data_IF_535423033394
#
_entry.id   IF_535423033394
#
_cell.length_a   1.000
_cell.length_b   1.000
_cell.length_c   1.000
_cell.angle_alpha   90.00
_cell.angle_beta   90.00
_cell.angle_gamma   90.00
#
_symmetry.space_group_name_H-M   'P 1'
#
loop_
_entity.id
_entity.type
_entity.pdbx_description
1 polymer ?
#
# COMPACT_ATOMS: atom_id res chain seq x y z
N UNK A 1 -14.66 17.12 41.53
CA UNK A 1 -14.32 17.00 39.87
C UNK A 1 -12.81 16.40 40.05
N UNK A 2 -11.87 16.29 40.85
CA UNK A 2 -10.52 16.22 41.17
C UNK A 2 -10.36 14.71 41.53
N UNK A 3 -11.12 14.09 42.07
CA UNK A 3 -11.44 12.75 43.24
C UNK A 3 -11.84 11.94 41.71
N UNK A 4 -12.72 12.02 40.92
CA UNK A 4 -13.37 11.06 40.11
C UNK A 4 -12.12 10.73 39.00
N UNK A 5 -11.05 11.66 38.72
CA UNK A 5 -10.47 11.48 37.43
C UNK A 5 -9.28 10.59 37.95
N UNK A 6 -8.81 10.58 39.48
CA UNK A 6 -8.10 9.41 40.13
C UNK A 6 -8.48 8.52 40.33
N UNK A 7 -9.12 8.37 40.58
CA UNK A 7 -9.62 6.86 40.05
C UNK A 7 -9.60 6.56 39.22
N UNK A 8 -10.07 7.02 37.82
CA UNK A 8 -10.03 6.51 36.59
C UNK A 8 -8.72 6.38 35.86
N UNK A 9 -7.85 7.31 36.47
CA UNK A 9 -6.52 7.11 35.76
C UNK A 9 -5.32 5.96 36.74
N UNK A 10 -5.99 5.57 38.04
CA UNK A 10 -4.99 4.30 38.70
C UNK A 10 -5.78 3.21 38.67
N UNK A 11 -6.74 3.22 37.73
CA UNK A 11 -7.33 1.47 37.79
C UNK A 11 -7.53 1.07 35.73
N UNK A 12 -6.60 2.52 35.58
CA UNK A 12 -6.84 1.98 34.17
C UNK A 12 -5.44 2.03 33.82
N UNK A 13 -4.33 2.33 33.98
CA UNK A 13 -2.92 2.37 33.86
C UNK A 13 -2.08 1.17 34.42
N UNK A 14 -2.50 0.28 35.24
CA UNK A 14 -1.97 -1.08 35.13
C UNK A 14 -2.29 -2.25 34.39
N UNK A 15 -3.63 -2.30 33.63
CA UNK A 15 -4.33 -3.35 32.91
C UNK A 15 -3.64 -2.97 31.75
N UNK A 16 -2.32 -3.39 30.68
CA UNK A 16 -2.43 -3.83 29.61
C UNK A 16 -2.70 -5.34 29.52
N UNK A 17 -4.83 -5.05 28.94
CA UNK A 17 -5.59 -6.15 29.32
C UNK A 17 -4.87 -6.73 27.44
N UNK A 18 -4.70 -8.23 27.69
CA UNK A 18 -5.23 -8.89 26.28
C UNK A 18 -5.78 -8.16 25.77
N UNK A 19 -6.54 -8.50 23.90
CA UNK A 19 -7.35 -7.56 23.34
C UNK A 19 -8.74 -8.22 23.83
N UNK A 20 -8.82 -9.58 24.39
CA UNK A 20 -9.85 -9.90 24.53
C UNK A 20 -10.68 -9.31 26.04
N UNK A 21 -9.43 -8.90 26.84
CA UNK A 21 -10.29 -8.30 28.20
C UNK A 21 -10.59 -6.89 28.11
N UNK A 22 -9.98 -6.06 27.51
CA UNK A 22 -10.19 -4.43 26.86
C UNK A 22 -11.82 -5.14 26.14
N UNK A 23 -12.13 -5.66 25.33
CA UNK A 23 -13.26 -5.60 24.42
C UNK A 23 -14.55 -5.98 25.55
N UNK A 24 -14.26 -7.21 26.58
CA UNK A 24 -15.00 -7.42 27.86
C UNK A 24 -15.63 -6.21 28.50
N UNK A 25 -14.29 -5.09 28.90
CA UNK A 25 -14.63 -4.16 29.55
C UNK A 25 -15.22 -2.89 28.64
N UNK A 26 -14.98 -2.48 27.37
CA UNK A 26 -15.60 -1.69 26.95
C UNK A 26 -17.14 -2.04 26.64
N UNK A 27 -17.34 -3.18 26.32
CA UNK A 27 -18.41 -3.82 26.54
C UNK A 27 -19.83 -3.31 27.22
N UNK A 28 -19.12 -3.61 28.40
CA UNK A 28 -19.46 -3.54 29.74
C UNK A 28 -19.90 -2.06 30.11
N UNK A 29 -19.18 -1.51 29.32
CA UNK A 29 -18.97 0.02 30.12
C UNK A 29 -19.92 0.89 29.26
N UNK A 30 -19.85 0.45 27.62
CA UNK A 30 -20.80 0.81 26.73
C UNK A 30 -22.56 0.44 27.45
N UNK A 31 -22.77 -0.72 27.75
CA UNK A 31 -24.25 -1.32 28.37
C UNK A 31 -24.40 -0.33 29.20
N UNK A 32 -23.33 -0.22 30.21
CA UNK A 32 -23.81 0.81 31.60
C UNK A 32 -23.76 2.42 31.10
N UNK A 33 -23.76 2.64 29.97
CA UNK A 33 -23.94 3.81 29.35
C UNK A 33 -25.24 4.23 28.81
N UNK A 34 -25.49 2.80 28.58
CA UNK A 34 -26.96 2.79 27.53
C UNK A 34 -26.69 3.07 25.97
N UNK A 35 -25.57 2.52 25.85
CA UNK A 35 -24.90 2.69 24.21
C UNK A 35 -25.41 0.88 23.95
N UNK A 36 -26.77 1.13 22.87
CA UNK A 36 -27.09 -0.73 22.18
C UNK A 36 -26.09 -0.64 21.63
N UNK A 37 -25.06 -1.93 22.02
CA UNK A 37 -24.10 -2.47 21.54
C UNK A 37 -24.99 -3.73 20.59
N UNK A 38 -24.70 -3.90 19.61
CA UNK A 38 -25.09 -5.37 18.76
C UNK A 38 -23.83 -6.54 19.26
N UNK A 39 -24.65 -7.53 20.10
CA UNK A 39 -24.00 -8.33 19.94
C UNK A 39 -24.08 -9.66 19.04
N UNK A 40 -24.77 -9.93 17.85
CA UNK A 40 -24.98 -10.37 16.50
C UNK A 40 -24.66 -10.08 15.76
N UNK A 41 -23.90 -9.10 15.82
CA UNK A 41 -22.85 -8.12 14.50
C UNK A 41 -21.21 -9.15 15.15
N UNK A 42 -21.23 -10.45 15.14
CA UNK A 42 -20.17 -10.91 14.13
C UNK A 42 -20.06 -10.93 13.10
N UNK A 43 -19.78 -10.30 11.98
CA UNK A 43 -19.67 -9.88 11.18
C UNK A 43 -18.66 -11.19 10.97
N UNK A 44 -19.49 -12.70 10.24
CA UNK A 44 -19.13 -13.91 10.07
C UNK A 44 -18.29 -13.36 8.55
N UNK A 45 -17.02 -13.27 8.60
CA UNK A 45 -16.45 -13.07 7.22
C UNK A 45 -16.40 -14.48 6.97
N UNK A 46 -17.15 -14.53 5.68
CA UNK A 46 -16.79 -16.02 5.54
C UNK A 46 -15.73 -16.86 5.18
N UNK A 47 -15.08 -17.81 5.20
CA UNK A 47 -13.69 -18.34 4.94
C UNK A 47 -13.10 -17.88 4.02
N UNK A 48 -14.11 -17.91 2.87
CA UNK A 48 -13.66 -17.41 1.21
C UNK A 48 -12.86 -15.78 1.57
N UNK A 49 -13.78 -15.02 2.16
CA UNK A 49 -12.76 -13.77 2.19
C UNK A 49 -11.48 -13.58 3.28
N UNK A 50 -11.75 -14.38 4.29
CA UNK A 50 -10.06 -14.93 5.03
C UNK A 50 -9.19 -15.20 4.48
N UNK A 51 -9.35 -16.05 3.52
CA UNK A 51 -8.84 -16.81 2.54
C UNK A 51 -8.45 -15.75 1.60
N UNK A 52 -8.52 -14.65 1.25
CA UNK A 52 -8.22 -13.50 0.08
C UNK A 52 -7.62 -12.45 0.84
N UNK A 53 -7.64 -12.43 2.14
CA UNK A 53 -7.02 -11.12 2.45
C UNK A 53 -5.54 -11.62 2.83
N UNK A 54 -4.65 -10.77 2.97
CA UNK A 54 -3.34 -11.15 2.81
C UNK A 54 -2.91 -10.20 4.20
N UNK A 55 -2.30 -10.89 5.12
CA UNK A 55 -1.54 -10.64 6.65
C UNK A 55 -0.16 -10.85 6.63
N UNK A 56 -0.06 -9.60 6.59
CA UNK A 56 1.73 -9.62 7.45
C UNK A 56 2.01 -9.83 8.45
N UNK A 57 2.14 -10.75 9.03
CA UNK A 57 2.40 -11.14 10.51
C UNK A 57 3.65 -10.97 11.02
N UNK A 58 3.99 -11.42 12.27
CA UNK A 58 5.39 -11.48 12.19
C UNK A 58 6.07 -12.49 12.01
N UNK A 59 5.54 -13.95 11.58
CA UNK A 59 6.25 -14.99 11.46
C UNK A 59 6.53 -14.68 9.78
N UNK A 60 5.56 -14.06 8.77
CA UNK A 60 5.75 -13.79 7.42
C UNK A 60 7.33 -13.12 7.53
N UNK A 61 7.15 -11.96 8.30
CA UNK A 61 8.08 -10.95 8.56
C UNK A 61 9.67 -12.12 8.79
N UNK A 62 9.43 -12.16 9.68
CA UNK A 62 10.70 -13.51 9.84
C UNK A 62 11.42 -14.77 8.56
N UNK A 63 10.28 -15.02 7.89
CA UNK A 63 10.11 -15.80 7.18
C UNK A 63 10.61 -15.21 5.92
N UNK A 64 10.66 -13.89 5.61
CA UNK A 64 11.50 -13.19 4.78
C UNK A 64 12.60 -12.79 5.14
N UNK A 65 13.01 -12.72 6.19
CA UNK A 65 14.65 -12.28 6.72
C UNK A 65 15.11 -13.44 6.65
N UNK A 66 14.74 -14.98 6.52
CA UNK A 66 15.64 -15.90 6.61
C UNK A 66 15.51 -16.56 5.65
N UNK A 67 14.90 -15.57 4.32
CA UNK A 67 14.52 -16.44 2.53
C UNK A 67 15.81 -16.66 1.87
N UNK A 68 15.88 -17.71 1.23
CA UNK A 68 16.79 -17.67 0.51
C UNK A 68 16.96 -16.82 -1.07
N UNK A 69 18.01 -15.50 -0.77
CA UNK A 69 18.00 -14.64 -1.65
C UNK A 69 18.58 -15.10 -3.22
N UNK A 70 19.14 -16.63 -3.07
CA UNK A 70 19.45 -16.57 -4.15
C UNK A 70 18.33 -17.36 -5.32
N UNK A 71 17.83 -18.40 -4.68
CA UNK A 71 16.38 -18.45 -4.68
C UNK A 71 15.62 -17.43 -5.58
N UNK A 72 15.79 -16.42 -4.69
CA UNK A 72 15.18 -15.40 -5.16
C UNK A 72 15.41 -14.81 -6.37
N UNK A 73 16.59 -14.36 -6.50
CA UNK A 73 17.56 -14.08 -7.38
C UNK A 73 17.19 -15.09 -8.44
N UNK A 74 17.14 -16.08 -8.78
CA UNK A 74 17.01 -16.88 -10.03
C UNK A 74 15.54 -16.59 -10.65
N UNK A 75 14.72 -16.33 -9.58
CA UNK A 75 13.18 -16.11 -9.97
C UNK A 75 12.83 -14.96 -10.40
N UNK A 76 13.33 -13.91 -9.87
CA UNK A 76 13.54 -12.19 -10.60
C UNK A 76 14.05 -12.02 -11.57
N UNK A 77 15.12 -13.43 -12.05
CA UNK A 77 15.74 -13.16 -13.53
C UNK A 77 14.64 -13.62 -14.81
N UNK A 78 13.44 -14.34 -14.49
CA UNK A 78 12.51 -14.81 -15.02
C UNK A 78 11.24 -13.52 -14.93
N UNK A 79 11.50 -12.63 -14.20
CA UNK A 79 10.50 -11.58 -14.14
C UNK A 79 11.11 -10.16 -15.35
N UNK A 80 12.55 -9.95 -15.26
CA UNK A 80 12.96 -9.00 -16.11
C UNK A 80 12.86 -9.06 -17.46
N UNK A 81 12.23 -9.64 -18.22
CA UNK A 81 11.99 -9.29 -19.68
C UNK A 81 10.74 -8.57 -19.81
N UNK A 82 9.55 -8.49 -18.44
CA UNK A 82 8.99 -7.40 -18.60
C UNK A 82 8.99 -6.45 -17.79
N UNK A 83 9.73 -6.62 -16.56
CA UNK A 83 9.89 -5.63 -15.48
C UNK A 83 11.26 -5.25 -15.27
N UNK A 84 12.16 -4.91 -16.06
CA UNK A 84 13.77 -4.41 -16.12
C UNK A 84 13.62 -2.84 -16.50
N UNK A 85 14.13 -1.95 -16.18
CA UNK A 85 14.35 -0.25 -16.55
C UNK A 85 14.90 -0.45 -17.93
N UNK A 86 15.05 -1.31 -18.71
CA UNK A 86 15.38 -1.28 -19.82
C UNK A 86 14.14 -1.55 -20.85
N UNK A 87 13.41 -1.93 -20.01
CA UNK A 87 11.63 -2.15 -21.11
C UNK A 87 10.83 -0.75 -20.69
N UNK A 88 11.26 0.27 -20.05
CA UNK A 88 11.15 1.91 -19.77
C UNK A 88 10.72 2.10 -20.98
N UNK A 89 9.81 1.89 -21.32
CA UNK A 89 8.93 2.65 -22.76
C UNK A 89 8.01 3.63 -21.88
N UNK A 90 7.61 5.05 -22.50
CA UNK A 90 6.97 5.86 -21.98
C UNK A 90 5.55 5.35 -21.70
N UNK A 91 5.34 4.34 -22.50
CA UNK A 91 3.93 4.00 -22.76
C UNK A 91 3.89 2.34 -21.90
N UNK A 92 5.01 2.24 -20.69
CA UNK A 92 5.11 0.73 -20.19
C UNK A 92 3.73 0.86 -19.84
N UNK A 93 3.22 -0.40 -19.65
CA UNK A 93 1.79 -1.03 -18.98
C UNK A 93 2.54 -1.68 -18.19
N UNK A 94 3.72 -2.10 -17.96
CA UNK A 94 4.01 -2.90 -16.74
C UNK A 94 5.06 -2.28 -15.99
N UNK A 95 5.16 -2.28 -14.22
CA UNK A 95 5.75 -1.41 -13.32
C UNK A 95 7.08 -1.76 -12.98
N UNK A 96 7.69 -0.91 -12.80
CA UNK A 96 9.37 -1.26 -12.21
C UNK A 96 8.60 -1.99 -10.84
N UNK A 97 9.28 -3.11 -11.31
CA UNK A 97 9.16 -4.19 -9.25
C UNK A 97 10.57 -3.81 -8.45
N UNK A 98 11.78 -2.93 -8.48
CA UNK A 98 13.43 -3.12 -7.97
C UNK A 98 12.39 -2.11 -6.61
N UNK A 99 13.23 -2.42 -5.47
CA UNK A 99 13.07 -1.87 -4.28
C UNK A 99 11.31 -1.57 -3.63
N UNK A 100 10.72 -2.19 -4.43
CA UNK A 100 9.53 -3.03 -3.67
C UNK A 100 9.82 -3.33 -2.03
N UNK A 101 9.27 -2.96 -1.33
CA UNK A 101 8.80 -3.48 0.28
C UNK A 101 8.50 -4.89 0.06
N UNK A 102 9.16 -5.69 0.47
CA UNK A 102 8.69 -7.04 0.99
C UNK A 102 7.07 -7.54 0.98
N UNK A 103 6.21 -6.76 2.09
CA UNK A 103 5.42 -6.40 2.17
C UNK A 103 4.33 -5.93 1.19
N UNK A 104 4.75 -4.75 0.37
CA UNK A 104 4.21 -4.86 -0.68
C UNK A 104 4.21 -5.61 -2.41
N UNK A 105 5.62 -6.41 -2.52
CA UNK A 105 5.77 -7.60 -3.10
C UNK A 105 4.88 -8.83 -2.78
N UNK A 106 4.95 -9.30 -1.75
CA UNK A 106 4.30 -10.21 -1.21
C UNK A 106 3.00 -9.91 -1.54
N UNK A 107 1.90 -8.98 -0.87
CA UNK A 107 0.57 -8.59 -1.19
C UNK A 107 0.24 -8.36 -2.32
N UNK A 108 0.98 -8.04 -3.66
CA UNK A 108 0.59 -7.73 -4.70
C UNK A 108 0.64 -9.02 -5.74
N UNK A 109 1.33 -10.14 -5.49
CA UNK A 109 1.67 -11.44 -5.25
C UNK A 109 0.18 -12.13 -5.12
N UNK A 110 0.37 -12.32 -3.73
CA UNK A 110 -0.80 -12.96 -3.23
C UNK A 110 -2.79 -12.53 -3.77
N UNK A 111 -2.74 -10.60 -3.98
CA UNK A 111 -3.90 -10.33 -4.54
C UNK A 111 -4.09 -10.82 -6.06
N UNK A 112 -2.81 -10.96 -6.88
CA UNK A 112 -3.19 -11.21 -8.40
C UNK A 112 -3.70 -12.94 -8.65
N UNK A 113 -2.79 -13.75 -7.06
CA UNK A 113 -2.80 -15.23 -7.05
C UNK A 113 -4.23 -15.87 -6.86
N UNK A 114 -5.38 -15.01 -5.77
CA UNK A 114 -6.55 -14.92 -5.50
C UNK A 114 -7.26 -14.34 -6.30
N UNK A 115 -6.98 -13.61 -7.16
CA UNK A 115 -7.82 -12.52 -7.82
C UNK A 115 -8.46 -11.44 -7.37
N UNK A 116 -8.23 -11.14 -6.39
CA UNK A 116 -8.27 -10.37 -5.66
C UNK A 116 -7.88 -8.43 -6.29
N UNK A 117 -6.83 -8.92 -7.01
CA UNK A 117 -6.15 -7.85 -7.68
C UNK A 117 -6.27 -8.34 -9.35
N UNK A 118 -7.13 -8.20 -10.55
CA UNK A 118 -7.31 -8.40 -11.65
C UNK A 118 -5.97 -8.55 -12.14
N UNK A 119 -5.89 -9.68 -13.31
CA UNK A 119 -4.40 -9.03 -14.48
C UNK A 119 -4.43 -10.67 -15.12
N UNK A 120 -4.48 -10.30 -16.68
CA UNK A 120 -4.85 -11.41 -17.52
C UNK A 120 -3.21 -12.00 -17.42
N UNK A 121 -2.04 -11.37 -17.48
CA UNK A 121 -0.88 -11.76 -17.51
C UNK A 121 -0.25 -12.00 -15.87
N UNK A 122 -0.52 -11.39 -14.83
CA UNK A 122 0.19 -11.46 -13.99
C UNK A 122 -0.68 -12.59 -12.64
N UNK A 123 -2.02 -12.72 -12.82
CA UNK A 123 -2.61 -13.80 -12.13
C UNK A 123 -2.46 -14.87 -12.52
N UNK A 124 -2.01 -15.67 -14.15
CA UNK A 124 -0.94 -17.25 -13.78
C UNK A 124 0.28 -17.05 -13.44
N UNK A 125 0.62 -16.13 -13.77
CA UNK A 125 2.17 -16.44 -13.21
C UNK A 125 2.12 -16.32 -11.64
N UNK A 126 1.34 -15.20 -11.26
CA UNK A 126 1.63 -15.36 -9.37
C UNK A 126 0.78 -16.77 -8.80
N UNK A 127 -0.17 -17.12 -9.78
CA UNK A 127 -1.16 -18.77 -8.87
C UNK A 127 0.42 -19.59 -9.26
N UNK A 128 1.26 -19.56 -10.23
CA UNK A 128 2.69 -20.38 -10.60
C UNK A 128 3.68 -20.55 -9.31
N UNK A 129 3.51 -19.69 -8.89
CA UNK A 129 4.85 -18.97 -7.49
C UNK A 129 3.92 -19.90 -6.28
N UNK A 130 4.77 -20.83 -5.93
CA UNK A 130 4.35 -21.12 -4.52
C UNK A 130 4.90 -20.21 -3.62
N UNK A 131 4.44 -20.53 -2.24
CA UNK A 131 4.53 -19.33 -0.90
C UNK A 131 6.13 -19.32 -0.84
N UNK A 132 6.98 -20.51 -1.01
CA UNK A 132 8.31 -19.99 -0.42
C UNK A 132 8.92 -19.28 -1.73
N UNK A 133 8.82 -19.51 -2.83
CA UNK A 133 9.37 -18.69 -4.24
C UNK A 133 8.70 -17.14 -4.12
N UNK A 134 7.78 -17.09 -3.31
CA UNK A 134 7.41 -15.72 -3.66
C UNK A 134 8.09 -15.21 -2.47
N UNK A 135 8.19 -15.86 -1.42
CA UNK A 135 8.66 -14.96 -0.11
C UNK A 135 10.75 -14.50 -0.38
N UNK A 136 11.04 -15.77 -1.50
CA UNK A 136 12.58 -15.27 -1.36
C UNK A 136 12.20 -14.22 -2.71
N UNK A 137 11.74 -14.63 -3.79
CA UNK A 137 11.90 -13.32 -4.53
C UNK A 137 11.63 -12.10 -4.32
N UNK A 138 10.53 -11.76 -2.51
CA UNK A 138 10.33 -10.56 -2.18
C UNK A 138 11.87 -10.13 -1.03
N UNK A 139 12.17 -11.28 -0.86
CA UNK A 139 13.34 -11.02 -0.05
C UNK A 139 15.11 -10.61 -0.49
N UNK A 140 14.65 -11.08 -2.04
CA UNK A 140 15.71 -10.50 -3.32
C UNK A 140 15.40 -8.90 -3.32
N UNK A 141 14.04 -8.75 -4.22
CA UNK A 141 13.96 -7.46 -4.19
C UNK A 141 13.90 -6.30 -3.49
N UNK A 142 13.54 -6.53 -2.19
CA UNK A 142 13.60 -5.83 -1.30
C UNK A 142 15.08 -5.42 -0.73
N UNK A 143 16.36 -6.31 -0.65
CA UNK A 143 17.63 -6.57 -0.77
C UNK A 143 18.50 -5.12 -1.77
N UNK A 144 17.80 -5.28 -3.23
CA UNK A 144 17.96 -4.33 -4.19
C UNK A 144 18.19 -3.09 -3.97
N UNK A 145 19.13 -2.11 -4.59
CA UNK A 145 19.53 -0.77 -4.51
C UNK A 145 18.12 -0.28 -4.92
N UNK A 146 18.06 0.69 -3.80
CA UNK A 146 16.33 1.47 -4.23
C UNK A 146 17.18 2.01 -5.44
N UNK A 147 16.39 2.40 -6.62
CA UNK A 147 16.44 3.57 -7.97
C UNK A 147 16.23 4.95 -6.68
N UNK A 148 16.88 5.84 -6.32
CA UNK A 148 17.14 7.03 -5.88
C UNK A 148 15.87 7.89 -6.50
N UNK A 149 14.88 8.68 -6.17
CA UNK A 149 14.14 9.70 -7.10
C UNK A 149 15.18 10.16 -8.17
N UNK A 150 14.95 10.63 -9.29
CA UNK A 150 16.13 10.93 -10.47
C UNK A 150 16.30 11.77 -9.47
N UNK A 151 18.06 11.24 -9.44
CA UNK A 151 19.23 12.53 -9.28
C UNK A 151 19.20 13.17 -10.26
N UNK A 152 18.80 14.38 -10.63
CA UNK A 152 19.02 15.61 -11.53
C UNK A 152 17.73 15.69 -12.29
N UNK A 153 16.66 15.32 -11.77
CA UNK A 153 15.35 15.95 -12.33
C UNK A 153 15.32 17.08 -11.75
N UNK A 154 16.00 18.50 -12.39
CA UNK A 154 15.39 19.84 -11.83
C UNK A 154 14.24 19.89 -11.73
N UNK A 155 13.17 19.46 -12.68
CA UNK A 155 12.00 18.98 -12.23
C UNK A 155 11.22 18.18 -11.20
N UNK A 156 11.98 17.83 -10.26
CA UNK A 156 11.42 17.30 -9.00
C UNK A 156 11.31 19.17 -8.72
N UNK A 157 9.63 19.92 -8.92
CA UNK A 157 9.63 21.20 -9.43
C UNK A 157 10.35 21.67 -8.15
N UNK A 158 11.09 22.70 -8.41
CA UNK A 158 11.53 23.57 -7.20
C UNK A 158 10.95 24.09 -6.24
N UNK A 159 10.43 23.39 -4.81
CA UNK A 159 9.84 23.32 -4.15
C UNK A 159 8.82 24.92 -4.45
N UNK A 160 7.27 24.40 -5.03
CA UNK A 160 6.60 25.71 -5.67
C UNK A 160 5.27 25.31 -4.78
N UNK A 161 5.54 25.89 -3.85
CA UNK A 161 3.81 25.98 -3.35
C UNK A 161 2.71 26.68 -3.77
N UNK A 162 2.99 26.86 -5.23
CA UNK A 162 1.93 27.78 -6.03
C UNK A 162 1.57 27.05 -7.18
N UNK A 163 2.29 25.95 -7.21
CA UNK A 163 1.97 25.03 -8.17
C UNK A 163 0.61 23.75 -7.57
N UNK A 164 -0.24 23.29 -8.25
CA UNK A 164 -1.60 22.57 -7.50
C UNK A 164 -1.07 21.17 -7.49
N UNK A 165 -0.48 20.58 -8.24
CA UNK A 165 0.41 19.24 -8.12
C UNK A 165 1.12 19.36 -7.28
N UNK A 166 2.30 20.47 -6.97
CA UNK A 166 3.11 19.97 -5.30
C UNK A 166 2.30 19.96 -5.07
N UNK A 167 0.96 20.88 -4.35
CA UNK A 167 0.29 20.76 -3.15
C UNK A 167 -0.36 19.47 -3.23
N UNK A 168 -1.02 19.13 -3.95
CA UNK A 168 -1.48 18.04 -3.56
C UNK A 168 -0.64 16.86 -3.41
N UNK A 169 0.81 16.77 -3.93
CA UNK A 169 1.44 15.86 -3.50
C UNK A 169 2.05 15.79 -1.57
N UNK A 170 2.00 17.36 -1.27
CA UNK A 170 2.51 17.95 -0.33
C UNK A 170 1.99 17.90 0.91
N UNK A 171 1.14 18.40 0.48
CA UNK A 171 -0.15 18.85 1.44
C UNK A 171 -1.64 18.65 1.68
N UNK A 172 -1.65 17.74 0.09
CA UNK A 172 -3.13 17.33 -0.07
C UNK A 172 -4.53 18.53 -0.13
N UNK A 173 -5.40 17.75 -0.10
CA UNK A 173 -6.73 18.86 -0.21
C UNK A 173 -7.52 18.29 1.05
N UNK A 174 -7.20 19.02 2.28
CA UNK A 174 -8.29 18.51 2.80
C UNK A 174 -9.99 18.57 3.07
N UNK A 175 -10.15 20.08 2.24
CA UNK A 175 -11.26 20.05 2.07
C UNK A 175 -11.95 19.01 1.31
N UNK A 176 -11.28 18.44 0.25
CA UNK A 176 -11.71 17.26 -0.45
C UNK A 176 -11.24 15.91 0.15
N UNK A 177 -11.49 15.90 1.47
CA UNK A 177 -10.47 14.97 1.96
C UNK A 177 -9.24 13.92 1.32
N UNK A 178 -8.58 15.02 0.95
CA UNK A 178 -7.70 13.98 0.16
C UNK A 178 -6.27 14.20 0.73
N UNK A 179 -5.47 13.44 1.70
CA UNK A 179 -4.77 13.09 2.32
C UNK A 179 -3.35 13.15 1.07
N UNK A 180 -2.54 13.67 1.63
CA UNK A 180 -1.05 13.83 1.00
C UNK A 180 0.03 13.30 0.30
N UNK A 181 -0.10 13.05 -0.86
CA UNK A 181 0.85 11.75 -1.53
C UNK A 181 1.64 11.22 -0.55
N UNK A 182 2.56 12.24 -0.37
CA UNK A 182 3.84 11.79 0.43
C UNK A 182 3.94 11.34 1.91
N UNK A 183 2.83 11.28 1.99
CA UNK A 183 2.32 10.81 3.22
C UNK A 183 2.82 9.26 3.37
N UNK A 184 1.73 8.22 2.66
CA UNK A 184 1.98 7.16 2.02
C UNK A 184 3.36 7.12 1.10
N UNK A 185 3.51 7.48 -0.02
CA UNK A 185 4.31 7.26 -0.92
C UNK A 185 5.42 8.09 -0.59
N UNK A 186 5.54 8.67 -0.26
CA UNK A 186 6.86 9.52 0.46
C UNK A 186 8.20 9.74 -0.65
N UNK A 187 9.18 10.81 -0.93
CA UNK A 187 9.96 10.82 -1.93
C UNK A 187 11.24 9.85 -1.71
N UNK A 188 10.72 9.07 -0.46
CA UNK A 188 12.02 7.91 -0.45
C UNK A 188 11.04 6.37 -0.52
N UNK A 189 9.35 7.12 -1.12
CA UNK A 189 8.55 5.50 -1.50
C UNK A 189 8.27 4.76 -0.22
N UNK A 190 8.53 5.43 1.36
CA UNK A 190 8.27 4.19 2.10
C UNK A 190 7.89 4.66 3.63
N UNK A 191 6.19 5.04 3.53
CA UNK A 191 5.60 3.94 4.58
C UNK A 191 5.27 2.14 4.18
N UNK A 192 5.48 1.40 5.20
CA UNK A 192 5.81 0.24 4.88
C UNK A 192 4.60 -0.39 4.25
N UNK A 193 3.91 -0.15 3.83
CA UNK A 193 2.36 -0.80 3.38
C UNK A 193 2.22 0.16 1.67
N UNK A 194 2.65 1.37 1.13
CA UNK A 194 2.30 2.05 -0.30
C UNK A 194 3.35 1.44 -0.68
N UNK A 195 3.33 1.18 -2.21
CA UNK A 195 4.33 1.24 -3.08
C UNK A 195 4.97 2.35 -3.18
N UNK A 196 6.50 2.48 -3.63
CA UNK A 196 7.02 3.25 -4.32
C UNK A 196 6.23 3.94 -5.77
N UNK A 197 5.98 4.85 -5.72
CA UNK A 197 5.34 5.08 -7.46
C UNK A 197 6.12 6.07 -8.04
N UNK A 198 7.25 6.66 -7.94
CA UNK A 198 8.64 7.61 -8.02
C UNK A 198 9.00 6.26 -9.78
N UNK A 199 9.09 7.06 -10.60
CA UNK A 199 9.60 6.56 -11.49
C UNK A 199 8.77 5.24 -12.32
N UNK A 200 7.53 5.33 -12.12
CA UNK A 200 6.60 4.13 -12.95
C UNK A 200 6.49 4.80 -14.00
N UNK A 201 6.05 3.99 -15.23
CA UNK A 201 5.12 5.00 -16.27
C UNK A 201 4.16 5.80 -15.86
N UNK A 202 4.06 7.09 -16.74
CA UNK A 202 3.35 7.81 -17.09
C UNK A 202 1.65 6.87 -17.31
N UNK A 203 1.64 6.10 -18.42
CA UNK A 203 0.56 5.21 -18.71
C UNK A 203 0.49 3.88 -17.62
N UNK A 204 1.65 3.56 -17.05
CA UNK A 204 1.25 2.74 -15.99
C UNK A 204 0.53 3.75 -14.76
N UNK A 205 0.91 4.74 -14.72
CA UNK A 205 0.12 5.13 -13.30
C UNK A 205 -0.92 5.84 -13.24
N UNK A 206 -1.13 6.34 -14.74
CA UNK A 206 -2.62 6.97 -15.10
C UNK A 206 -3.56 5.92 -15.07
N UNK A 207 -3.33 4.66 -16.05
CA UNK A 207 -4.44 3.66 -15.69
C UNK A 207 -4.33 2.70 -14.04
N UNK A 208 -3.58 2.55 -12.82
CA UNK A 208 -4.09 2.36 -12.08
C UNK A 208 -4.70 4.07 -10.97
N UNK A 209 -4.39 4.91 -11.23
CA UNK A 209 -5.03 6.09 -10.68
C UNK A 209 -6.95 5.67 -10.98
N UNK A 210 -6.68 5.77 -12.30
CA UNK A 210 -7.97 5.77 -13.11
C UNK A 210 -8.92 4.15 -12.50
N UNK A 211 -8.05 3.40 -12.27
CA UNK A 211 -8.67 1.74 -12.44
C UNK A 211 -9.10 2.29 -10.61
N UNK A 212 -8.56 2.51 -9.86
CA UNK A 212 -9.36 2.93 -8.27
C UNK A 212 -10.01 3.85 -8.37
N UNK A 213 -10.20 4.90 -9.51
CA UNK A 213 -11.41 6.14 -9.02
C UNK A 213 -12.59 5.47 -9.58
N UNK A 214 -12.70 4.58 -10.70
CA UNK A 214 -13.68 3.86 -11.27
C UNK A 214 -14.26 2.59 -10.50
N UNK A 215 -13.24 2.08 -9.55
CA UNK A 215 -13.30 0.81 -8.88
C UNK A 215 -13.10 -0.53 -9.73
N UNK A 216 -12.42 -0.38 -10.07
CA UNK A 216 -12.02 -1.73 -11.09
C UNK A 216 -10.45 -2.57 -11.03
N UNK A 217 -10.09 -1.61 -10.03
CA UNK A 217 -8.91 -2.07 -8.50
C UNK A 217 -9.38 -1.69 -7.41
N UNK A 218 -9.66 -2.65 -6.74
CA UNK A 218 -10.51 -2.94 -5.47
C UNK A 218 -9.33 -3.49 -4.17
N UNK A 219 -8.06 -3.40 -4.64
CA UNK A 219 -7.49 -4.22 -3.36
C UNK A 219 -6.59 -3.56 -2.31
N UNK A 220 -6.71 -2.31 -2.53
CA UNK A 220 -5.79 -1.11 -1.31
C UNK A 220 -7.29 -1.18 -0.03
N UNK A 221 -5.60 -1.03 0.56
CA UNK A 221 -6.27 -1.33 2.08
C UNK A 221 -7.00 0.12 2.11
N UNK A 222 -8.14 -0.67 3.38
CA UNK A 222 -9.13 0.67 4.22
C UNK A 222 -9.79 1.07 2.63
N UNK A 223 -9.48 1.03 1.03
CA UNK A 223 -10.00 1.38 0.17
C UNK A 223 -9.39 2.95 0.16
N UNK A 224 -8.41 3.00 0.72
CA UNK A 224 -7.61 4.30 0.60
C UNK A 224 -7.20 5.34 -0.60
N UNK A 225 -6.72 4.27 -2.11
CA UNK A 225 -6.36 5.09 -2.96
C UNK A 225 -8.06 4.95 -3.34
N UNK A 226 -9.47 4.09 -3.56
CA UNK A 226 -10.51 4.13 -4.11
C UNK A 226 -10.63 5.70 -3.41
N UNK A 227 -10.90 6.19 -1.95
CA UNK A 227 -11.62 6.90 -1.63
C UNK A 227 -10.49 8.35 -2.09
N UNK A 228 -9.36 8.39 -2.25
CA UNK A 228 -8.35 9.62 -2.91
C UNK A 228 -8.39 9.79 -4.07
N UNK A 229 -8.04 8.92 -5.43
CA UNK A 229 -8.59 8.54 -6.65
C UNK A 229 -10.18 9.10 -6.80
N UNK A 230 -10.93 8.88 -6.40
CA UNK A 230 -12.45 9.36 -6.56
C UNK A 230 -12.54 10.93 -6.28
N UNK A 231 -11.42 11.48 -5.77
CA UNK A 231 -11.91 13.08 -5.28
C UNK A 231 -10.88 13.86 -6.47
N UNK A 232 -9.76 12.79 -7.19
CA UNK A 232 -9.25 13.80 -7.64
C UNK A 232 -10.02 13.53 -9.37
N UNK A 233 -9.75 14.89 -9.97
CA UNK A 233 -10.24 15.62 -11.27
C UNK A 233 -9.12 14.57 -12.28
N UNK A 234 -9.78 14.57 -13.28
CA UNK A 234 -9.41 13.84 -14.37
C UNK A 234 -7.48 14.54 -14.80
N UNK A 235 -8.04 16.23 -14.94
CA UNK A 235 -6.69 16.83 -15.07
C UNK A 235 -5.55 16.54 -14.29
N UNK A 236 -6.10 16.48 -12.78
CA UNK A 236 -5.00 15.73 -11.61
C UNK A 236 -4.41 14.82 -11.28
N UNK A 237 -5.40 13.77 -12.12
CA UNK A 237 -4.60 12.53 -12.24
C UNK A 237 -3.35 12.23 -13.21
N UNK A 238 -4.05 13.06 -14.19
CA UNK A 238 -2.96 13.28 -15.45
C UNK A 238 -1.68 13.54 -15.22
N UNK A 239 -1.66 15.38 -14.27
CA UNK A 239 -0.57 15.96 -13.84
C UNK A 239 0.46 15.15 -12.54
N UNK A 240 -0.27 14.19 -11.74
CA UNK A 240 0.14 13.35 -10.94
C UNK A 240 0.96 12.30 -11.59
N UNK A 241 0.61 11.32 -12.86
CA UNK A 241 0.93 10.68 -13.74
C UNK A 241 2.07 11.17 -14.27
N UNK A 242 2.29 12.30 -14.98
CA UNK A 242 3.18 13.08 -15.33
C UNK A 242 4.50 13.30 -14.12
N UNK A 243 3.90 13.92 -13.02
CA UNK A 243 4.58 13.96 -11.99
C UNK A 243 5.62 13.17 -11.57
N UNK A 244 5.27 12.10 -11.37
CA UNK A 244 5.63 10.44 -10.61
C UNK A 244 6.65 9.66 -11.50
N UNK A 245 5.79 9.88 -13.17
CA UNK A 245 7.29 9.69 -14.14
C UNK A 245 8.20 10.07 -14.25
N UNK A 246 8.80 11.15 -13.79
CA UNK A 246 10.18 11.41 -13.24
C UNK A 246 11.14 11.66 -14.87
N UNK A 247 10.08 12.37 -15.93
CA UNK A 247 11.00 12.41 -17.44
C UNK A 247 10.62 13.86 -17.39
N UNK A 248 11.83 14.15 -17.72
CA UNK A 248 12.36 15.16 -18.12
C UNK A 248 11.38 16.11 -19.45
N UNK A 249 10.19 15.78 -19.83
CA UNK A 249 9.75 15.98 -21.42
C UNK A 249 8.76 16.85 -20.95
N UNK A 250 9.41 18.36 -20.08
CA UNK A 250 7.99 19.14 -20.02
C UNK A 250 9.34 20.49 -19.92
#
# INVERSE_FOLDING_TARGET
MLVISFVFGAAVLPLRPTDGQFRSWWVSFCRAVGIPLDEQTQVQVPSSMVAKTFIWSTELKRRVERADRQNGRDLYDTCLPCHSSENRADDAKVPLIDAMSARVMLKQLHDYATGVRGGELMQPIAQGLNERDAIDLAAYIVAMPRPGPPVGNKTVAVADPSNPTYRLIYFGDPRRGIAPCSSCHGPDGVTADAPQIYGLSREYFQKQIDDFANGARANDLYSAMRMISRQLTVSERAELAQYFAGRDDL
#
